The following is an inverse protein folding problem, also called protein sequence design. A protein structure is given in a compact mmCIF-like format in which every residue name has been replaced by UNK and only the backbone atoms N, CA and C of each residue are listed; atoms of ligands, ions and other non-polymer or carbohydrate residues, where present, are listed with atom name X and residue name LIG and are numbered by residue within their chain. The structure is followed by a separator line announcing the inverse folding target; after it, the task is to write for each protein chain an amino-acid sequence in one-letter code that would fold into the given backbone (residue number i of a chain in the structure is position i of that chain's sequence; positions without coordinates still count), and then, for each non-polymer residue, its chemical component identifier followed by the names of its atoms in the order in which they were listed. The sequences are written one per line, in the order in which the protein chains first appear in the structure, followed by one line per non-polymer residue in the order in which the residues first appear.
data_IF_222153005858
#
_entry.id   IF_222153005858
#
_cell.length_a   1.000
_cell.length_b   1.000
_cell.length_c   1.000
_cell.angle_alpha   90.00
_cell.angle_beta   90.00
_cell.angle_gamma   90.00
#
_symmetry.space_group_name_H-M   'P 1'
#
loop_
_entity.id
_entity.type
_entity.pdbx_description
1 polymer ?
#
# COMPACT_ATOMS: atom_id res chain seq x y z
N UNK A 1 -19.03 1.67 23.48
CA UNK A 1 -19.68 2.68 22.72
C UNK A 1 -18.03 2.71 21.80
N UNK A 2 -18.04 2.30 20.67
CA UNK A 2 -17.20 2.61 20.23
C UNK A 2 -16.31 3.80 19.57
N UNK A 3 -15.83 4.57 19.56
CA UNK A 3 -14.92 5.38 19.03
C UNK A 3 -14.61 5.47 17.78
N UNK A 4 -14.86 6.06 16.19
CA UNK A 4 -14.55 5.93 15.44
C UNK A 4 -13.07 6.52 15.82
N UNK A 5 -12.50 5.47 15.23
CA UNK A 5 -10.58 6.01 15.18
C UNK A 5 -10.41 6.58 14.62
N UNK A 6 -9.95 7.94 14.69
CA UNK A 6 -9.87 9.07 13.96
C UNK A 6 -8.49 8.92 12.88
N UNK A 7 -8.30 9.00 11.65
CA UNK A 7 -7.29 8.71 11.04
C UNK A 7 -7.15 10.48 10.66
N UNK A 8 -6.56 10.78 12.02
CA UNK A 8 -6.00 12.06 11.91
C UNK A 8 -4.80 11.95 11.48
N UNK A 9 -4.08 12.16 10.22
CA UNK A 9 -2.83 12.54 9.83
C UNK A 9 -3.03 13.99 9.51
N UNK A 10 -2.25 14.29 10.70
CA UNK A 10 -2.15 16.17 10.74
C UNK A 10 -0.74 15.92 9.44
N UNK A 11 -1.25 16.22 8.50
CA UNK A 11 -0.29 16.53 7.62
C UNK A 11 0.62 17.55 7.84
N UNK A 12 1.56 17.57 8.20
CA UNK A 12 2.60 19.03 8.39
C UNK A 12 3.08 19.73 6.99
N UNK A 13 2.73 20.62 6.59
CA UNK A 13 3.18 21.11 5.71
C UNK A 13 4.69 21.59 5.58
N UNK A 14 5.19 20.82 5.11
CA UNK A 14 7.04 21.48 4.91
C UNK A 14 7.52 20.26 5.13
N UNK A 15 7.44 19.24 5.27
CA UNK A 15 8.22 17.34 5.65
C UNK A 15 9.09 17.33 4.27
N UNK A 16 10.44 18.54 4.51
CA UNK A 16 11.81 17.98 3.63
C UNK A 16 11.97 16.51 2.68
N UNK A 17 11.65 16.17 1.56
CA UNK A 17 11.34 15.08 0.19
C UNK A 17 13.13 14.63 0.12
N UNK A 18 14.11 15.42 1.46
CA UNK A 18 15.24 15.03 0.73
C UNK A 18 15.98 14.45 2.09
N UNK A 19 15.11 14.17 3.36
CA UNK A 19 15.53 13.44 4.55
C UNK A 19 15.13 12.37 4.52
N UNK A 20 16.09 11.46 3.70
CA UNK A 20 16.27 10.35 3.60
C UNK A 20 17.19 9.39 4.80
N UNK A 21 16.04 9.83 6.14
CA UNK A 21 16.66 8.65 7.25
C UNK A 21 17.01 7.35 6.82
N UNK A 22 18.38 7.02 6.87
CA UNK A 22 18.42 5.45 6.87
C UNK A 22 18.06 5.22 7.61
N UNK A 23 17.10 3.87 7.18
CA UNK A 23 15.97 3.13 8.22
C UNK A 23 16.91 1.89 9.20
N UNK A 24 16.81 1.78 10.43
CA UNK A 24 17.39 1.44 11.20
C UNK A 24 17.04 -0.23 10.45
N UNK A 25 18.36 -0.97 10.25
CA UNK A 25 18.32 -2.09 9.72
C UNK A 25 17.80 -3.31 10.78
N UNK A 26 16.98 -3.12 11.50
CA UNK A 26 16.52 -3.90 12.32
C UNK A 26 15.17 -4.46 12.54
N UNK A 27 14.31 -3.59 11.52
CA UNK A 27 13.15 -3.80 11.64
C UNK A 27 12.67 -5.04 10.53
N UNK A 28 13.00 -6.07 10.28
CA UNK A 28 13.17 -7.02 8.90
C UNK A 28 11.77 -7.18 9.65
N UNK A 29 10.66 -6.88 9.10
CA UNK A 29 9.05 -7.45 8.93
C UNK A 29 9.57 -8.91 8.31
N UNK A 30 8.75 -10.30 9.52
CA UNK A 30 8.77 -11.15 8.95
C UNK A 30 8.16 -11.12 7.33
N UNK A 31 8.89 -11.37 6.20
CA UNK A 31 8.52 -11.31 4.94
C UNK A 31 7.75 -13.08 4.90
N UNK A 32 6.76 -12.59 4.31
CA UNK A 32 5.66 -14.18 3.88
C UNK A 32 5.95 -14.50 2.86
N UNK A 33 6.58 -15.64 2.84
CA UNK A 33 6.53 -16.40 1.51
C UNK A 33 5.64 -16.34 0.61
N UNK A 34 5.93 -15.06 -0.15
CA UNK A 34 5.02 -15.25 -1.55
C UNK A 34 5.94 -16.14 -2.80
N UNK A 35 4.80 -16.78 -3.37
CA UNK A 35 5.54 -17.94 -4.23
C UNK A 35 5.92 -16.51 -5.29
N UNK A 36 7.48 -16.80 -6.26
CA UNK A 36 7.87 -15.89 -7.56
C UNK A 36 7.43 -15.54 -8.07
N UNK A 37 6.43 -16.55 -8.58
CA UNK A 37 5.90 -15.96 -10.01
C UNK A 37 4.48 -15.39 -9.38
N UNK A 38 3.72 -15.71 -8.40
CA UNK A 38 2.64 -14.28 -7.90
C UNK A 38 3.33 -13.07 -7.62
N UNK A 39 4.75 -13.15 -7.30
CA UNK A 39 5.52 -11.65 -7.21
C UNK A 39 5.64 -11.05 -8.23
N UNK A 40 6.14 -11.70 -9.39
CA UNK A 40 6.07 -11.54 -10.54
C UNK A 40 5.05 -10.96 -11.41
N UNK A 41 4.43 -11.60 -11.03
CA UNK A 41 2.69 -10.99 -11.95
C UNK A 41 2.39 -9.86 -11.43
N UNK A 42 2.53 -10.17 -10.28
CA UNK A 42 2.10 -8.68 -9.21
C UNK A 42 2.78 -7.14 -9.61
N UNK A 43 4.19 -7.82 -9.54
CA UNK A 43 5.01 -5.95 -10.65
C UNK A 43 4.36 -5.97 -11.94
N UNK A 44 4.48 -7.27 -12.73
CA UNK A 44 3.80 -6.75 -14.04
C UNK A 44 2.74 -5.77 -14.32
N UNK A 45 1.56 -6.38 -13.65
CA UNK A 45 0.58 -5.66 -13.16
C UNK A 45 0.12 -4.68 -12.67
N UNK A 46 1.48 -4.20 -11.63
CA UNK A 46 1.91 -2.47 -11.22
C UNK A 46 2.12 -1.91 -12.55
N UNK A 47 2.95 -2.46 -12.90
CA UNK A 47 3.54 -1.84 -14.39
C UNK A 47 3.09 -1.26 -15.26
N UNK A 48 2.41 -1.99 -15.53
CA UNK A 48 1.45 -2.07 -16.68
C UNK A 48 0.19 -0.59 -15.90
N UNK A 49 -0.25 -0.96 -14.71
CA UNK A 49 -1.35 0.19 -14.88
C UNK A 49 -0.72 1.24 -14.36
N UNK A 50 0.71 1.63 -13.77
CA UNK A 50 1.21 2.63 -13.80
C UNK A 50 1.74 3.23 -15.17
N UNK A 51 2.36 2.54 -16.05
CA UNK A 51 2.07 3.21 -17.31
C UNK A 51 1.27 3.70 -18.22
N UNK A 52 0.04 2.66 -17.90
CA UNK A 52 -1.59 3.56 -18.65
C UNK A 52 -1.38 4.48 -17.73
N UNK A 53 -1.95 4.92 -16.82
CA UNK A 53 -1.72 5.95 -16.03
C UNK A 53 -1.27 7.25 -16.36
N UNK A 54 0.18 7.07 -16.42
CA UNK A 54 0.87 8.18 -17.44
C UNK A 54 1.17 8.44 -18.96
N UNK A 55 0.34 7.31 -19.71
CA UNK A 55 -0.11 7.48 -20.66
C UNK A 55 -1.60 8.48 -21.02
N UNK A 56 -2.15 7.95 -20.07
CA UNK A 56 -3.88 8.65 -19.69
C UNK A 56 -3.29 10.22 -19.72
N UNK A 57 -2.51 11.14 -19.31
CA UNK A 57 -1.90 12.11 -19.30
C UNK A 57 -3.01 12.95 -18.45
N UNK A 58 -3.72 13.83 -18.32
CA UNK A 58 -4.65 14.24 -18.19
C UNK A 58 -6.09 13.22 -17.54
N UNK A 59 -6.57 12.83 -18.11
CA UNK A 59 -7.37 11.51 -17.93
C UNK A 59 -7.28 10.33 -16.99
N UNK A 60 -5.89 10.69 -16.49
CA UNK A 60 -5.34 9.33 -15.36
C UNK A 60 -6.46 9.06 -14.75
N UNK A 61 -7.29 9.85 -13.89
CA UNK A 61 -8.62 9.66 -13.06
C UNK A 61 -9.36 8.96 -13.27
N UNK A 62 -9.44 8.93 -14.53
CA UNK A 62 -10.45 7.76 -15.17
C UNK A 62 -9.89 6.20 -15.07
N UNK A 63 -8.93 6.42 -14.96
CA UNK A 63 -7.95 4.62 -14.95
C UNK A 63 -7.40 4.48 -13.33
N UNK A 64 -7.75 5.19 -12.48
CA UNK A 64 -7.32 4.96 -10.92
C UNK A 64 -8.46 3.74 -10.40
N UNK A 65 -7.53 3.07 -9.84
CA UNK A 65 -8.38 1.94 -8.98
C UNK A 65 -7.46 1.60 -7.18
N UNK A 66 -7.84 2.86 -6.71
CA UNK A 66 -7.06 3.48 -5.96
C UNK A 66 -6.97 1.70 -4.40
N UNK A 67 -8.36 0.73 -4.76
CA UNK A 67 -8.13 -0.27 -3.51
C UNK A 67 -6.92 -1.08 -4.49
N UNK A 68 -6.92 -1.62 -5.53
CA UNK A 68 -6.43 -2.52 -6.31
C UNK A 68 -4.52 -2.01 -6.28
N UNK A 69 -4.51 -0.62 -6.55
CA UNK A 69 -3.25 -0.30 -6.39
C UNK A 69 -2.36 -0.15 -5.07
N UNK A 70 -3.53 -0.28 -4.16
CA UNK A 70 -2.82 -0.45 -2.81
C UNK A 70 -2.80 -1.07 -2.23
N UNK A 71 -3.21 -2.86 -2.50
CA UNK A 71 -3.26 -3.66 -2.43
C UNK A 71 -2.18 -4.65 -2.67
N UNK A 72 -1.90 -4.52 -4.40
CA UNK A 72 -0.53 -4.35 -5.09
C UNK A 72 0.43 -4.19 -4.75
N UNK A 73 0.41 -2.57 -4.60
CA UNK A 73 1.72 -2.56 -3.75
C UNK A 73 2.19 -2.96 -2.07
N UNK A 74 1.24 -3.22 -1.29
CA UNK A 74 1.50 -3.95 0.02
C UNK A 74 1.82 -5.56 -0.65
N UNK A 75 0.99 -5.89 -1.34
CA UNK A 75 1.64 -7.44 -1.59
C UNK A 75 3.21 -7.34 -2.22
N UNK A 76 3.77 -6.73 -2.98
CA UNK A 76 4.69 -6.46 -3.39
C UNK A 76 5.96 -5.99 -2.33
N UNK A 77 5.28 -5.01 -1.71
CA UNK A 77 6.12 -4.83 -0.08
C UNK A 77 6.30 -5.88 0.78
N UNK A 78 5.54 -6.96 0.80
CA UNK A 78 5.49 -8.35 1.67
C UNK A 78 6.53 -9.15 1.54
N UNK A 79 6.73 -9.36 0.01
CA UNK A 79 7.47 -10.28 -0.52
C UNK A 79 8.96 -9.87 -0.51
N UNK A 80 9.13 -8.34 -1.05
CA UNK A 80 10.90 -7.65 -0.98
C UNK A 80 11.05 -7.01 0.51
N UNK A 81 10.01 -7.56 1.31
CA UNK A 81 11.04 -6.79 3.04
C UNK A 81 10.86 -5.36 2.75
N UNK A 82 9.78 -4.94 1.94
CA UNK A 82 9.83 -3.41 1.97
C UNK A 82 9.01 -2.93 2.89
N UNK A 83 9.10 -2.15 4.07
CA UNK A 83 8.20 -1.07 4.80
C UNK A 83 7.00 -0.47 4.05
N UNK A 84 5.79 0.03 4.35
CA UNK A 84 4.97 0.35 3.98
C UNK A 84 4.53 1.76 4.66
N UNK A 85 4.50 3.08 5.01
CA UNK A 85 4.02 3.95 5.54
C UNK A 85 2.48 4.25 5.18
N UNK A 86 1.58 4.57 5.73
CA UNK A 86 0.00 5.42 5.48
C UNK A 86 0.09 6.43 4.67
N UNK A 87 1.48 7.12 4.27
CA UNK A 87 1.55 7.98 3.17
C UNK A 87 2.08 7.43 1.70
N UNK A 88 2.63 6.46 1.84
CA UNK A 88 3.66 6.13 0.44
C UNK A 88 1.85 5.08 0.15
N UNK A 89 1.28 4.14 0.64
CA UNK A 89 0.11 4.05 0.46
C UNK A 89 -0.70 4.57 0.33
N UNK A 90 -1.13 6.04 0.46
CA UNK A 90 -1.61 6.68 -0.61
C UNK A 90 -1.42 7.41 -1.94
N UNK A 91 0.36 7.39 -1.82
CA UNK A 91 0.56 7.68 -3.17
C UNK A 91 0.87 6.40 -4.46
N UNK A 92 0.43 5.28 -3.61
CA UNK A 92 0.82 3.78 -4.51
C UNK A 92 -0.62 3.99 -5.21
N UNK A 93 -2.01 4.82 -4.04
CA UNK A 93 -3.34 4.69 -4.93
C UNK A 93 -3.53 5.57 -6.18
N UNK A 94 -3.05 6.55 -5.98
CA UNK A 94 -2.67 7.66 -7.30
C UNK A 94 -3.83 8.34 -7.41
N UNK A 95 -4.40 8.59 -6.28
CA UNK A 95 -5.43 9.71 -6.21
C UNK A 95 -5.11 10.73 -5.52
N UNK A 96 -6.34 11.72 -5.29
CA UNK A 96 -6.18 12.65 -4.38
C UNK A 96 -5.71 12.09 -2.57
N UNK A 97 -4.65 12.67 -1.57
CA UNK A 97 -5.20 12.06 -0.43
C UNK A 97 -5.83 11.91 0.01
N UNK A 98 -6.82 12.60 0.35
CA UNK A 98 -8.06 12.47 0.94
C UNK A 98 -9.09 11.30 0.73
N UNK A 99 -8.95 11.01 -1.00
CA UNK A 99 -9.93 9.71 -1.37
C UNK A 99 -8.63 8.60 -0.73
N UNK A 100 -7.53 8.75 -0.73
CA UNK A 100 -6.73 7.01 -1.05
C UNK A 100 -7.47 7.20 0.74
N UNK A 101 -6.85 8.10 1.37
CA UNK A 101 -7.43 7.79 2.65
C UNK A 101 -8.26 7.23 3.17
N UNK A 102 -9.94 7.53 2.28
CA UNK A 102 -11.12 6.62 2.95
C UNK A 102 -10.87 5.70 1.81
N UNK A 103 -9.84 5.08 0.88
CA UNK A 103 -10.04 3.74 -0.01
C UNK A 103 -9.42 3.09 1.81
N UNK A 104 -8.64 3.43 1.85
CA UNK A 104 -7.22 2.80 3.37
C UNK A 104 -7.88 2.17 4.32
N UNK A 105 -9.06 3.67 4.91
CA UNK A 105 -10.27 3.17 5.70
C UNK A 105 -11.09 1.92 5.38
N UNK A 106 -11.78 2.42 4.19
CA UNK A 106 -12.46 1.14 4.07
C UNK A 106 -11.38 -0.42 4.02
N UNK A 107 -10.58 -0.41 3.40
CA UNK A 107 -9.46 -1.88 3.28
C UNK A 107 -9.37 -2.01 5.03
N UNK A 108 -9.16 -1.20 5.87
CA UNK A 108 -9.19 -1.52 7.39
C UNK A 108 -10.00 -2.44 7.88
N UNK A 109 -10.90 -1.73 7.64
CA UNK A 109 -12.48 -2.07 8.08
C UNK A 109 -13.07 -3.08 7.51
N UNK A 110 -12.52 -3.85 6.35
CA UNK A 110 -12.71 -5.32 6.06
C UNK A 110 -11.76 -5.88 6.30
N UNK A 111 -11.12 -5.73 7.21
CA UNK A 111 -10.33 -6.26 7.80
C UNK A 111 -8.64 -7.30 6.38
N UNK A 112 -8.43 -6.37 5.11
CA UNK A 112 -7.84 -7.03 4.44
C UNK A 112 -6.50 -5.86 4.61
N UNK A 113 -6.13 -5.53 5.73
CA UNK A 113 -5.07 -4.52 6.19
C UNK A 113 -4.76 -4.48 7.44
N UNK A 114 -3.37 -4.30 8.11
CA UNK A 114 -3.18 -4.06 9.46
C UNK A 114 -2.12 -2.92 9.19
N UNK A 115 -2.59 -1.82 10.26
CA UNK A 115 -1.79 -0.62 10.81
C UNK A 115 -1.02 -0.71 12.17
N UNK A 116 -0.20 -0.75 12.05
CA UNK A 116 0.47 -0.95 13.17
C UNK A 116 1.69 0.54 13.78
N UNK A 117 1.42 1.26 14.54
CA UNK A 117 1.80 2.25 15.25
C UNK A 117 3.50 1.76 15.09
N UNK A 118 4.54 3.11 14.39
CA UNK A 118 5.81 2.81 14.74
C UNK A 118 6.12 3.11 16.02
N UNK A 119 7.44 2.07 16.72
CA UNK A 119 7.37 2.29 18.36
C UNK A 119 8.44 3.43 18.23
N UNK A 120 9.30 3.94 17.44
CA UNK A 120 9.92 5.00 17.61
C UNK A 120 9.48 6.77 17.46
N UNK A 121 8.62 6.78 16.54
CA UNK A 121 8.03 7.81 16.06
C UNK A 121 6.67 7.73 15.95
N UNK A 122 5.54 8.26 16.91
CA UNK A 122 4.25 8.37 17.23
C UNK A 122 3.27 8.57 16.28
N UNK A 123 3.72 9.45 14.97
CA UNK A 123 3.50 9.83 14.26
C UNK A 123 3.26 9.22 12.73
N UNK A 124 3.94 8.27 12.81
CA UNK A 124 4.05 7.32 11.96
C UNK A 124 3.00 5.74 12.01
N UNK A 125 2.89 5.68 10.90
CA UNK A 125 1.85 4.55 11.12
C UNK A 125 2.16 3.52 9.65
N UNK A 126 2.76 2.12 9.64
CA UNK A 126 2.98 0.91 9.28
C UNK A 126 1.73 0.61 8.51
N UNK A 127 1.39 0.00 7.13
CA UNK A 127 0.41 -0.21 6.58
C UNK A 127 1.32 -2.36 6.02
N UNK A 128 0.66 -3.27 6.40
CA UNK A 128 0.49 -4.59 6.11
C UNK A 128 -0.58 -5.32 5.46
N UNK A 129 -0.44 -6.12 4.94
CA UNK A 129 -1.57 -7.21 4.10
C UNK A 129 -2.10 -7.95 5.55
N UNK A 130 -3.04 -8.17 5.99
CA UNK A 130 -3.79 -9.56 6.49
C UNK A 130 -3.88 -10.67 5.84
N UNK A 131 -3.90 -12.13 6.47
CA UNK A 131 -4.14 -13.22 5.85
C UNK A 131 -5.06 -13.50 4.89
N UNK A 132 -6.34 -12.42 5.07
CA UNK A 132 -7.34 -12.30 4.10
C UNK A 132 -7.31 -11.03 2.94
N UNK A 133 -6.38 -10.50 3.21
CA UNK A 133 -5.76 -9.58 2.07
C UNK A 133 -5.03 -9.81 1.60
N UNK A 134 -3.86 -10.87 1.80
CA UNK A 134 -3.04 -11.59 0.81
C UNK A 134 -3.66 -12.72 0.14
N UNK A 135 -4.63 -13.38 0.57
CA UNK A 135 -5.58 -14.39 -0.08
C UNK A 135 -6.45 -13.83 -0.89
N UNK A 136 -6.73 -12.46 -0.84
CA UNK A 136 -7.78 -11.92 -2.00
C UNK A 136 -6.80 -11.43 -2.86
N UNK A 137 -5.48 -10.64 -2.91
CA UNK A 137 -4.52 -10.41 -4.20
C UNK A 137 -4.49 -11.80 -4.31
N UNK A 138 -4.40 -12.94 -4.06
CA UNK A 138 -3.52 -14.47 -4.79
C UNK A 138 -4.67 -14.87 -5.52
N UNK A 139 -5.93 -14.64 -5.10
CA UNK A 139 -6.97 -14.74 -6.05
C UNK A 139 -7.42 -13.68 -7.12
N UNK A 140 -7.10 -12.89 -7.27
CA UNK A 140 -7.05 -11.61 -7.99
C UNK A 140 -5.89 -11.64 -9.06
N UNK A 141 -4.78 -12.16 -8.66
CA UNK A 141 -3.63 -12.58 -9.90
C UNK A 141 -4.56 -13.45 -11.07
N UNK A 142 -3.81 -13.41 -12.00
CA UNK A 142 -4.72 -14.04 -13.22
C UNK A 142 -3.70 -15.71 -13.02
N UNK A 143 -4.54 -16.47 -13.22
CA UNK A 143 -3.78 -18.03 -12.89
C UNK A 143 -2.71 -17.91 -13.88
N UNK A 144 -1.58 -18.74 -13.05
CA UNK A 144 0.06 -18.70 -13.86
C UNK A 144 -0.34 -19.91 -15.15
N UNK A 145 -0.60 -19.55 -15.89
CA UNK A 145 -0.32 -20.59 -17.21
C UNK A 145 0.49 -21.32 -17.07
N UNK A 146 0.47 -22.73 -16.39
CA UNK A 146 0.90 -23.79 -16.26
C UNK A 146 1.82 -24.51 -17.91
#
# INVERSE_FOLDING_TARGET
MDQPRRWAVEVVPGADRDRLCPLPRHDVVPSRSIPPTALAIAQAIRRVRTSARCGAAEHRDLFADPAWDMLLDLYVAEATGRRVSVSDACIAAAVPQATALRWLNMLDQRGLVIRTADQTDRRRWWMTLSDAGVALVERMLPPTMT
#
